data_IF_124505091644
#
_entry.id   IF_124505091644
#
_cell.length_a   1.000
_cell.length_b   1.000
_cell.length_c   1.000
_cell.angle_alpha   90.00
_cell.angle_beta   90.00
_cell.angle_gamma   90.00
#
_symmetry.space_group_name_H-M   'P 1'
#
loop_
_entity.id
_entity.type
_entity.pdbx_description
1 polymer ?
#
# COMPACT_ATOMS: atom_id res chain seq x y z
N UNK A 1 10.43 -36.00 24.75
CA UNK A 1 11.17 -35.10 24.08
C UNK A 1 10.73 -35.42 22.25
N UNK A 2 10.23 -36.11 22.07
CA UNK A 2 9.90 -36.48 20.55
C UNK A 2 8.11 -35.48 20.36
N UNK A 3 7.31 -35.34 21.49
CA UNK A 3 6.55 -34.90 20.75
C UNK A 3 7.33 -32.74 20.36
N UNK A 4 8.17 -32.67 21.83
CA UNK A 4 8.57 -31.00 21.23
C UNK A 4 9.74 -30.79 20.22
N UNK A 5 10.18 -31.86 19.53
CA UNK A 5 10.91 -32.11 18.25
C UNK A 5 10.27 -31.79 17.07
N UNK A 6 8.72 -32.91 17.36
CA UNK A 6 7.67 -32.29 16.15
C UNK A 6 7.53 -31.04 16.03
N UNK A 7 6.84 -30.70 16.97
CA UNK A 7 6.64 -29.28 16.93
C UNK A 7 7.32 -28.31 16.92
N UNK A 8 8.65 -27.78 16.65
CA UNK A 8 9.57 -26.79 16.16
C UNK A 8 9.92 -26.63 15.30
N UNK A 9 10.24 -28.02 14.57
CA UNK A 9 10.25 -28.40 13.49
C UNK A 9 8.85 -28.05 12.33
N UNK A 10 7.64 -28.33 12.53
CA UNK A 10 6.90 -27.51 11.95
C UNK A 10 6.47 -26.26 11.93
N UNK A 11 6.83 -25.41 13.45
CA UNK A 11 6.76 -24.09 13.50
C UNK A 11 7.92 -23.51 12.12
N UNK A 12 9.29 -24.08 12.20
CA UNK A 12 10.09 -23.33 11.21
C UNK A 12 9.92 -23.73 10.00
N UNK A 13 9.40 -25.12 9.70
CA UNK A 13 8.98 -25.18 8.36
C UNK A 13 7.99 -23.83 7.94
N UNK A 14 6.76 -23.71 8.47
CA UNK A 14 5.53 -22.56 8.14
C UNK A 14 6.74 -21.30 7.97
N UNK A 15 7.41 -20.65 9.30
CA UNK A 15 8.01 -19.70 9.04
C UNK A 15 9.24 -19.07 7.72
N UNK A 16 9.69 -20.75 7.85
CA UNK A 16 10.23 -20.47 6.39
C UNK A 16 9.42 -20.09 4.97
N UNK A 17 8.40 -21.20 4.80
CA UNK A 17 7.29 -21.24 3.44
C UNK A 17 7.12 -19.56 3.77
N UNK A 18 6.38 -18.91 4.66
CA UNK A 18 5.69 -17.84 5.14
C UNK A 18 6.89 -16.82 4.64
N UNK A 19 8.00 -16.88 4.78
CA UNK A 19 9.16 -15.63 4.73
C UNK A 19 9.55 -15.70 3.58
N UNK A 20 9.34 -16.78 2.01
CA UNK A 20 9.69 -17.35 0.83
C UNK A 20 8.99 -16.53 0.28
N UNK A 21 7.30 -16.51 0.47
CA UNK A 21 6.53 -15.72 0.15
C UNK A 21 6.78 -14.39 0.14
N UNK A 22 6.62 -14.03 1.33
CA UNK A 22 7.08 -12.17 1.55
C UNK A 22 8.53 -11.71 1.12
N UNK A 23 9.75 -12.67 1.06
CA UNK A 23 10.83 -12.31 -0.46
C UNK A 23 10.36 -12.00 -1.02
N UNK A 24 9.61 -13.09 -2.26
CA UNK A 24 8.98 -13.16 -3.28
C UNK A 24 8.45 -11.96 -3.45
N UNK A 25 7.53 -11.81 -2.45
CA UNK A 25 6.48 -10.05 -2.83
C UNK A 25 7.47 -8.82 -2.95
N UNK A 26 8.56 -8.79 -1.95
CA UNK A 26 9.14 -7.65 -2.04
C UNK A 26 10.07 -7.97 -3.38
N UNK A 27 10.36 -8.84 -3.84
CA UNK A 27 10.92 -8.85 -5.50
C UNK A 27 9.82 -8.04 -6.42
N UNK A 28 8.47 -8.42 -6.02
CA UNK A 28 7.71 -7.76 -7.55
C UNK A 28 7.49 -6.60 -7.20
N UNK A 29 7.37 -6.16 -5.77
CA UNK A 29 6.45 -4.79 -5.13
C UNK A 29 8.06 -3.92 -6.42
N UNK A 30 9.55 -4.23 -5.83
CA UNK A 30 10.71 -3.70 -6.29
C UNK A 30 10.43 -3.60 -7.78
N UNK A 31 10.26 -4.62 -8.48
CA UNK A 31 10.44 -4.73 -10.32
C UNK A 31 9.57 -3.61 -10.40
N UNK A 32 7.83 -4.41 -10.06
CA UNK A 32 6.79 -2.86 -10.83
C UNK A 32 7.05 -1.57 -10.25
N UNK A 33 7.56 -1.35 -9.08
CA UNK A 33 7.77 0.25 -8.51
C UNK A 33 8.60 0.67 -9.76
N UNK A 34 9.74 -0.05 -9.81
CA UNK A 34 11.16 0.55 -11.13
C UNK A 34 10.70 0.70 -12.20
N UNK A 35 9.66 -0.19 -12.65
CA UNK A 35 9.40 -0.48 -14.08
C UNK A 35 7.73 1.33 -13.93
N UNK A 36 7.50 1.22 -12.98
CA UNK A 36 6.43 2.21 -12.99
C UNK A 36 7.45 3.94 -12.92
N UNK A 37 8.34 3.94 -12.20
CA UNK A 37 9.43 4.87 -12.24
C UNK A 37 10.01 5.21 -13.35
N UNK A 38 10.42 3.97 -14.52
CA UNK A 38 10.97 4.29 -15.67
C UNK A 38 9.89 5.13 -16.66
N UNK A 39 8.22 4.35 -16.45
CA UNK A 39 7.58 5.05 -17.34
C UNK A 39 6.70 6.29 -16.77
N UNK A 40 6.94 6.48 -15.83
CA UNK A 40 6.45 8.40 -15.17
C UNK A 40 8.04 9.47 -15.53
N UNK A 41 8.81 8.63 -15.60
CA UNK A 41 9.98 9.59 -16.10
C UNK A 41 10.34 9.56 -17.46
N UNK A 42 9.61 8.98 -18.28
CA UNK A 42 9.69 9.00 -19.73
C UNK A 42 8.53 9.32 -20.18
N UNK A 43 7.20 9.22 -19.82
CA UNK A 43 6.19 9.70 -20.48
C UNK A 43 4.96 10.91 -19.91
N UNK A 44 5.92 11.11 -18.64
CA UNK A 44 4.94 12.23 -17.54
C UNK A 44 5.76 13.12 -16.84
N UNK A 45 6.86 14.56 -18.15
CA UNK A 45 7.71 15.24 -17.81
C UNK A 45 6.80 15.89 -15.94
N UNK A 46 5.74 16.42 -16.15
CA UNK A 46 4.91 16.78 -15.04
C UNK A 46 4.15 15.80 -13.64
N UNK A 47 4.40 15.26 -13.94
CA UNK A 47 3.74 14.28 -12.95
C UNK A 47 3.81 14.48 -11.54
N UNK A 48 3.57 15.11 -10.70
CA UNK A 48 3.35 15.49 -9.36
C UNK A 48 3.73 15.20 -8.44
N UNK A 49 4.58 15.32 -7.14
CA UNK A 49 5.91 15.03 -6.81
C UNK A 49 5.06 13.81 -5.62
N UNK A 50 3.90 13.94 -5.36
CA UNK A 50 3.24 12.89 -4.73
C UNK A 50 3.07 11.49 -5.43
N UNK A 51 2.93 11.57 -6.73
CA UNK A 51 3.00 10.26 -7.18
C UNK A 51 4.22 9.46 -7.53
N UNK A 52 5.27 10.71 -7.53
CA UNK A 52 6.65 9.97 -7.64
C UNK A 52 7.05 9.03 -6.47
N UNK A 53 6.57 10.55 -5.34
CA UNK A 53 7.07 9.51 -3.73
C UNK A 53 6.01 8.29 -3.65
N UNK A 54 5.01 7.96 -3.98
CA UNK A 54 3.98 6.59 -3.96
C UNK A 54 4.72 5.56 -4.10
N UNK A 55 5.10 5.93 -5.95
CA UNK A 55 6.63 4.92 -6.24
C UNK A 55 7.68 4.67 -5.92
N UNK A 56 8.15 5.67 -5.37
CA UNK A 56 9.89 5.14 -4.52
C UNK A 56 8.94 4.83 -3.47
N UNK A 57 7.94 5.40 -2.44
CA UNK A 57 7.89 4.37 -1.85
C UNK A 57 7.09 2.55 -1.22
N UNK A 58 6.71 2.67 -2.65
CA UNK A 58 6.44 0.88 -2.68
C UNK A 58 7.97 0.27 -3.35
N UNK A 59 8.84 0.97 -4.12
CA UNK A 59 10.26 0.58 -3.53
C UNK A 59 10.76 0.20 -2.88
N UNK A 60 10.75 1.27 -1.76
CA UNK A 60 11.32 1.06 -0.68
C UNK A 60 10.38 -0.04 0.54
N UNK A 61 9.12 -0.05 0.57
CA UNK A 61 8.59 -1.43 1.07
C UNK A 61 9.10 -2.52 0.97
N UNK A 62 9.08 -2.90 -0.48
CA UNK A 62 9.32 -3.66 -1.61
C UNK A 62 11.44 -4.40 -0.92
N UNK A 63 11.88 -3.11 -0.75
CA UNK A 63 13.31 -3.67 -0.85
C UNK A 63 13.37 -4.33 1.22
N UNK A 64 11.98 -2.69 1.85
CA UNK A 64 12.30 -3.69 3.12
C UNK A 64 11.50 -5.17 3.60
N UNK A 65 10.26 -5.30 2.60
CA UNK A 65 10.03 -7.03 2.56
C UNK A 65 11.20 -8.14 2.30
N UNK A 66 11.34 -8.21 1.04
CA UNK A 66 12.77 -7.88 0.67
C UNK A 66 13.62 -8.51 1.54
N UNK A 67 14.07 -7.69 2.74
CA UNK A 67 15.08 -7.57 3.60
C UNK A 67 14.80 -8.80 5.07
N UNK A 68 13.52 -8.52 5.08
CA UNK A 68 12.59 -9.19 6.05
C UNK A 68 12.53 -10.41 5.87
N UNK A 69 11.88 -10.94 4.87
CA UNK A 69 11.68 -11.96 3.97
C UNK A 69 12.96 -13.11 4.23
N UNK A 70 14.03 -12.36 3.73
CA UNK A 70 15.61 -13.00 3.74
C UNK A 70 15.92 -13.15 4.94
N UNK A 71 15.99 -12.35 6.06
CA UNK A 71 16.13 -12.59 7.39
C UNK A 71 15.41 -14.00 8.53
N UNK A 72 13.98 -13.92 7.92
CA UNK A 72 13.36 -15.04 8.58
C UNK A 72 13.74 -16.78 7.88
N UNK A 73 13.68 -16.33 7.18
CA UNK A 73 13.91 -17.31 5.86
C UNK A 73 15.46 -18.22 5.91
N UNK A 74 16.64 -17.23 5.90
CA UNK A 74 18.21 -17.61 6.38
C UNK A 74 18.30 -18.04 7.71
N UNK A 75 17.58 -16.89 8.76
CA UNK A 75 17.65 -17.50 10.10
C UNK A 75 17.14 -18.93 10.42
N UNK A 76 16.02 -19.10 10.09
CA UNK A 76 15.48 -20.48 10.25
C UNK A 76 15.94 -20.91 9.24
N UNK A 77 16.57 -21.74 8.33
CA UNK A 77 17.29 -22.75 7.63
C UNK A 77 18.75 -22.78 8.19
N UNK A 78 19.60 -21.81 8.12
CA UNK A 78 20.80 -21.83 8.84
C UNK A 78 20.83 -22.10 10.77
N UNK A 79 19.38 -21.34 11.21
CA UNK A 79 19.67 -21.95 12.43
C UNK A 79 20.17 -20.62 13.00
N UNK A 80 20.63 -19.58 12.61
CA UNK A 80 21.32 -18.53 12.82
C UNK A 80 20.23 -17.46 13.27
N UNK A 81 20.63 -17.77 14.97
CA UNK A 81 19.65 -16.99 16.30
C UNK A 81 19.97 -15.41 16.22
N UNK A 82 21.20 -14.96 15.22
CA UNK A 82 21.07 -13.65 15.62
C UNK A 82 19.77 -12.90 14.30
N UNK A 83 20.19 -13.78 13.16
CA UNK A 83 19.10 -13.16 12.23
C UNK A 83 17.81 -13.22 12.40
N UNK A 84 17.33 -14.41 13.64
CA UNK A 84 15.94 -14.51 13.52
C UNK A 84 15.99 -13.03 14.99
N UNK A 85 16.72 -13.15 15.84
CA UNK A 85 16.47 -12.05 16.70
C UNK A 85 16.12 -10.70 15.66
N UNK A 86 17.11 -10.55 14.82
CA UNK A 86 17.19 -9.20 13.92
C UNK A 86 15.83 -8.82 13.04
N UNK A 87 14.86 -10.23 12.45
CA UNK A 87 13.76 -10.54 12.42
C UNK A 87 12.53 -10.26 12.88
N UNK A 88 12.38 -10.75 14.23
CA UNK A 88 11.68 -10.13 15.66
C UNK A 88 11.85 -8.71 15.66
N UNK A 89 13.10 -8.49 16.05
CA UNK A 89 12.84 -7.06 16.42
C UNK A 89 12.23 -6.08 15.32
N UNK A 90 13.06 -6.12 13.98
CA UNK A 90 12.18 -5.23 12.65
C UNK A 90 10.16 -5.75 12.34
N UNK A 91 10.00 -6.88 12.88
CA UNK A 91 9.16 -7.27 13.02
C UNK A 91 8.28 -6.49 13.93
N UNK A 92 8.66 -6.23 15.11
CA UNK A 92 8.13 -5.60 16.45
C UNK A 92 7.94 -3.80 15.85
N UNK A 93 9.15 -3.22 15.29
CA UNK A 93 9.06 -2.24 15.17
C UNK A 93 7.65 -1.52 13.79
N UNK A 94 7.34 -2.85 12.80
CA UNK A 94 6.67 -2.35 12.20
C UNK A 94 5.23 -3.00 12.95
N UNK A 95 4.91 -4.01 13.65
CA UNK A 95 3.92 -3.65 14.72
C UNK A 95 3.61 -2.38 15.22
N UNK A 96 4.46 -2.30 15.62
CA UNK A 96 4.42 -0.18 16.47
C UNK A 96 3.87 0.82 15.23
N UNK A 97 4.61 0.35 13.96
CA UNK A 97 4.15 1.89 13.11
C UNK A 97 3.02 1.37 12.55
N UNK A 98 2.12 0.00 12.67
CA UNK A 98 1.25 0.09 12.41
C UNK A 98 -0.11 0.24 13.19
N UNK A 99 0.01 0.45 14.28
CA UNK A 99 -0.44 1.24 15.69
C UNK A 99 -0.67 2.69 15.52
N UNK A 100 0.55 2.93 15.21
CA UNK A 100 0.81 4.16 14.85
C UNK A 100 -0.28 4.98 13.57
N UNK A 101 0.12 4.38 12.87
CA UNK A 101 -0.36 4.94 10.95
C UNK A 101 -2.13 4.46 11.55
N UNK A 102 -2.13 3.39 12.23
CA UNK A 102 -3.72 3.44 12.25
C UNK A 102 -4.75 4.16 13.42
N UNK A 103 -3.74 4.96 14.28
CA UNK A 103 -4.31 5.72 15.37
C UNK A 103 -4.33 7.39 14.34
N UNK A 104 -3.13 7.78 13.67
CA UNK A 104 -3.08 8.64 12.72
C UNK A 104 -4.32 8.83 11.89
N UNK A 105 -4.49 7.81 11.20
CA UNK A 105 -5.74 7.63 10.06
C UNK A 105 -6.27 8.01 10.84
N UNK A 106 -7.27 7.40 11.75
CA UNK A 106 -8.04 7.74 12.78
C UNK A 106 -8.66 8.83 13.26
N UNK A 107 -7.51 9.69 14.04
CA UNK A 107 -7.77 11.15 14.06
C UNK A 107 -7.58 11.88 13.31
N UNK A 108 -6.59 12.01 11.67
CA UNK A 108 -6.89 12.80 11.10
C UNK A 108 -7.68 12.37 9.87
N UNK A 109 -8.69 11.76 10.33
CA UNK A 109 -9.10 10.88 8.63
C UNK A 109 -10.34 12.56 8.04
N UNK A 110 -10.69 13.26 9.26
CA UNK A 110 -11.41 14.53 8.50
C UNK A 110 -9.94 15.43 7.40
N UNK A 111 -9.58 15.96 8.04
CA UNK A 111 -8.21 16.77 7.39
C UNK A 111 -8.11 15.78 6.11
N UNK A 112 -7.71 15.08 6.21
CA UNK A 112 -7.54 13.90 4.91
C UNK A 112 -8.90 13.84 4.17
N UNK A 113 -9.85 14.05 4.69
CA UNK A 113 -10.98 14.05 3.83
C UNK A 113 -11.06 15.29 3.03
N UNK A 114 -10.84 16.88 3.54
CA UNK A 114 -10.67 18.14 3.44
C UNK A 114 -9.38 18.38 2.60
N UNK A 115 -8.61 17.97 2.18
CA UNK A 115 -7.38 17.92 1.62
C UNK A 115 -7.65 17.14 0.77
N UNK A 116 -8.11 16.06 0.32
CA UNK A 116 -8.74 15.47 -0.73
C UNK A 116 -9.81 16.13 -1.64
N UNK A 117 -10.66 17.09 -0.97
CA UNK A 117 -12.10 17.81 -1.56
C UNK A 117 -11.28 18.88 -2.29
N UNK A 118 -10.03 19.70 -1.82
CA UNK A 118 -9.08 20.40 -2.24
C UNK A 118 -8.38 20.55 -3.72
N UNK A 119 -7.78 18.95 -3.08
CA UNK A 119 -6.88 18.87 -4.26
C UNK A 119 -7.71 18.42 -5.71
N UNK A 120 -8.79 17.97 -5.56
CA UNK A 120 -9.84 17.88 -6.43
C UNK A 120 -10.50 18.94 -7.51
N UNK A 121 -10.37 19.70 -6.88
CA UNK A 121 -10.90 21.01 -6.64
C UNK A 121 -9.76 21.93 -7.39
N UNK A 122 -8.32 21.72 -7.17
CA UNK A 122 -7.37 22.68 -7.19
C UNK A 122 -7.09 22.09 -8.67
N UNK A 123 -7.51 20.33 -8.87
CA UNK A 123 -6.92 19.82 -10.16
C UNK A 123 -7.77 20.08 -11.42
N UNK A 124 -9.37 20.49 -10.95
CA UNK A 124 -10.06 21.06 -11.83
C UNK A 124 -9.88 22.15 -12.27
N UNK A 125 -9.68 23.18 -11.50
CA UNK A 125 -9.46 24.45 -11.58
C UNK A 125 -8.32 24.94 -12.70
N UNK A 126 -7.01 23.29 -12.67
CA UNK A 126 -6.11 23.68 -13.01
C UNK A 126 -5.73 22.82 -14.31
N UNK A 127 -7.36 22.47 -14.60
CA UNK A 127 -7.27 20.64 -15.48
C UNK A 127 -6.77 21.34 -16.95
N UNK A 128 -6.73 22.47 -17.55
CA UNK A 128 -6.32 22.68 -18.94
C UNK A 128 -4.82 23.29 -18.73
N UNK A 129 -4.10 23.81 -17.95
CA UNK A 129 -3.07 24.02 -17.58
C UNK A 129 -1.73 23.17 -17.16
N UNK A 130 -2.24 22.00 -16.78
CA UNK A 130 -1.27 21.03 -15.92
C UNK A 130 -1.80 19.56 -16.87
N UNK A 131 -0.75 19.17 -17.45
CA UNK A 131 -1.14 18.00 -18.27
C UNK A 131 -1.37 16.74 -17.30
N UNK A 132 -1.08 16.95 -15.89
CA UNK A 132 -0.64 15.61 -14.66
C UNK A 132 -2.14 15.97 -14.52
N UNK A 133 -2.61 16.55 -13.78
CA UNK A 133 -3.74 17.26 -13.69
C UNK A 133 -5.01 16.57 -14.73
N UNK A 134 -4.93 16.79 -15.84
CA UNK A 134 -5.55 16.29 -16.96
C UNK A 134 -5.33 15.02 -17.04
N UNK A 135 -4.57 14.14 -16.74
CA UNK A 135 -4.24 12.76 -17.23
C UNK A 135 -4.72 12.28 -16.15
N UNK A 136 -4.85 12.65 -14.88
CA UNK A 136 -5.56 12.34 -13.35
C UNK A 136 -7.03 12.35 -13.58
N UNK A 137 -7.81 13.81 -13.63
CA UNK A 137 -8.96 13.65 -13.82
C UNK A 137 -9.17 12.99 -15.17
N UNK A 138 -8.84 12.89 -16.55
CA UNK A 138 -9.20 12.49 -17.03
C UNK A 138 -9.52 10.72 -17.10
N UNK A 139 -8.26 9.52 -16.26
CA UNK A 139 -8.81 8.66 -15.22
C UNK A 139 -9.80 8.55 -14.90
N UNK A 140 -10.36 9.59 -13.50
CA UNK A 140 -10.51 9.40 -12.74
C UNK A 140 -12.49 9.40 -13.01
N UNK A 141 -12.91 10.36 -13.67
CA UNK A 141 -13.70 10.29 -14.89
C UNK A 141 -14.24 9.93 -15.25
N UNK A 142 -13.24 8.98 -16.22
CA UNK A 142 -13.76 7.36 -16.64
C UNK A 142 -14.13 6.21 -15.99
N UNK A 143 -13.12 5.96 -15.18
CA UNK A 143 -13.69 5.05 -14.33
C UNK A 143 -14.38 5.39 -12.99
N UNK A 144 -14.48 6.25 -12.51
CA UNK A 144 -15.93 6.74 -12.14
C UNK A 144 -17.47 7.03 -12.05
N UNK A 145 -17.09 7.67 -13.37
CA UNK A 145 -18.19 7.79 -14.20
C UNK A 145 -19.00 9.14 -13.42
N UNK A 146 -17.91 10.27 -13.62
CA UNK A 146 -18.18 11.47 -12.73
C UNK A 146 -17.46 12.15 -13.80
N UNK A 147 -17.94 13.52 -13.16
CA UNK A 147 -17.41 14.86 -13.40
C UNK A 147 -17.69 16.13 -12.60
N UNK A 148 -16.24 16.76 -13.00
CA UNK A 148 -15.51 17.76 -12.20
C UNK A 148 -15.52 17.30 -10.55
N UNK A 149 -15.41 17.93 -10.05
CA UNK A 149 -15.29 18.28 -7.86
C UNK A 149 -16.54 17.71 -7.70
N UNK A 150 -17.56 18.76 -7.49
CA UNK A 150 -19.11 18.96 -7.19
C UNK A 150 -19.69 18.72 -8.71
N UNK A 151 -19.70 18.94 -10.17
CA UNK A 151 -20.25 19.07 -10.42
C UNK A 151 -19.83 19.03 -11.80
N UNK A 152 -20.46 18.53 -13.06
CA UNK A 152 -19.46 19.33 -14.69
C UNK A 152 -19.81 20.62 -14.62
N UNK A 153 -20.31 21.64 -13.54
CA UNK A 153 -20.67 23.12 -13.78
C UNK A 153 -18.91 24.07 -13.42
N UNK A 154 -17.94 22.89 -12.57
CA UNK A 154 -16.76 23.43 -12.33
C UNK A 154 -16.05 24.03 -12.89
N UNK A 155 -15.86 23.00 -14.25
CA UNK A 155 -14.91 23.32 -15.80
C UNK A 155 -15.68 24.88 -16.40
N UNK A 156 -16.80 24.64 -16.36
CA UNK A 156 -17.54 26.38 -16.77
C UNK A 156 -17.33 27.41 -15.49
N UNK A 157 -17.74 27.63 -14.55
CA UNK A 157 -16.96 28.15 -13.35
C UNK A 157 -15.74 28.90 -13.48
N UNK A 158 -14.87 28.12 -13.62
CA UNK A 158 -13.39 27.98 -14.00
C UNK A 158 -12.68 28.80 -15.61
N UNK A 159 -13.79 28.94 -16.28
CA UNK A 159 -13.36 29.56 -17.76
C UNK A 159 -13.10 28.17 -18.46
N UNK A 160 -13.37 27.16 -18.09
CA UNK A 160 -13.02 25.95 -19.01
C UNK A 160 -14.42 25.59 -19.91
N UNK A 161 -13.69 25.17 -20.68
CA UNK A 161 -14.99 23.82 -21.41
C UNK A 161 -15.08 21.89 -20.99
N UNK A 162 -16.25 21.59 -20.28
CA UNK A 162 -16.60 20.44 -20.24
C UNK A 162 -15.84 19.38 -21.03
N UNK A 163 -14.62 18.68 -20.36
CA UNK A 163 -13.70 17.63 -21.34
C UNK A 163 -14.63 16.38 -21.66
N UNK A 164 -14.08 16.35 -22.62
CA UNK A 164 -14.84 14.25 -23.47
C UNK A 164 -14.45 13.06 -22.40
N UNK A 165 -13.36 13.31 -21.55
CA UNK A 165 -13.83 12.11 -20.64
C UNK A 165 -14.57 12.37 -19.14
N UNK A 166 -15.20 13.33 -19.19
CA UNK A 166 -16.81 13.97 -18.50
C UNK A 166 -17.87 13.40 -19.59
N UNK A 167 -17.90 12.64 -20.53
CA UNK A 167 -18.96 12.17 -21.44
C UNK A 167 -19.22 10.28 -21.11
N UNK A 168 -20.09 9.87 -21.52
CA UNK A 168 -20.64 8.81 -21.53
C UNK A 168 -20.17 8.01 -22.90
N UNK A 169 -19.41 6.81 -22.64
CA UNK A 169 -18.07 6.99 -24.09
C UNK A 169 -19.94 6.34 -25.77
N UNK A 170 -21.04 6.45 -25.11
CA UNK A 170 -22.16 5.38 -26.12
C UNK A 170 -23.09 6.39 -25.96
N UNK A 171 -23.52 7.11 -25.21
CA UNK A 171 -24.56 7.69 -25.08
C UNK A 171 -24.04 9.49 -25.53
N UNK A 172 -22.57 9.75 -25.06
CA UNK A 172 -22.29 11.23 -25.08
C UNK A 172 -22.86 12.10 -24.33
N UNK A 173 -23.67 11.74 -23.12
CA UNK A 173 -23.92 12.23 -21.85
C UNK A 173 -23.32 12.45 -21.28
N UNK A 174 -23.14 13.73 -20.57
CA UNK A 174 -22.44 14.16 -19.42
C UNK A 174 -22.78 13.51 -18.25
N UNK A 175 -21.66 12.88 -17.23
CA UNK A 175 -22.06 12.69 -15.99
C UNK A 175 -22.02 13.20 -15.30
N UNK A 176 -23.35 13.05 -14.53
CA UNK A 176 -24.10 13.92 -13.24
C UNK A 176 -23.49 14.29 -12.00
N UNK A 177 -22.92 13.20 -11.45
CA UNK A 177 -22.17 13.36 -10.72
C UNK A 177 -20.80 14.01 -10.25
N UNK A 178 -20.73 14.38 -8.85
CA UNK A 178 -18.89 14.74 -9.03
C UNK A 178 -18.08 13.84 -8.31
N UNK A 179 -17.19 13.94 -9.02
CA UNK A 179 -15.98 12.92 -8.57
C UNK A 179 -15.68 12.98 -7.37
N UNK A 180 -15.73 13.93 -6.77
CA UNK A 180 -15.44 13.94 -5.13
C UNK A 180 -16.33 13.02 -3.80
N UNK A 181 -17.34 12.89 -4.44
CA UNK A 181 -18.90 12.23 -4.01
C UNK A 181 -18.23 10.25 -3.83
N UNK A 182 -18.10 10.12 -5.58
CA UNK A 182 -17.91 9.05 -6.05
C UNK A 182 -16.79 8.77 -5.74
N UNK A 183 -15.93 9.64 -5.41
CA UNK A 183 -14.08 9.08 -5.20
C UNK A 183 -14.56 8.45 -3.70
N UNK A 184 -15.27 9.51 -2.80
CA UNK A 184 -15.28 9.21 -1.61
C UNK A 184 -16.04 7.72 -1.44
N UNK A 185 -17.10 8.12 -1.92
CA UNK A 185 -18.26 6.39 -1.35
C UNK A 185 -17.27 5.36 -2.01
N UNK A 186 -16.63 5.33 -2.93
CA UNK A 186 -15.79 4.07 -2.77
C UNK A 186 -14.43 3.78 -2.20
N UNK A 187 -14.09 4.98 -1.34
CA UNK A 187 -12.88 4.63 -0.36
C UNK A 187 -14.00 4.30 0.76
N UNK A 188 -15.04 4.49 0.90
CA UNK A 188 -16.00 4.33 2.17
C UNK A 188 -16.32 2.73 1.82
N UNK A 189 -16.52 2.17 1.03
CA UNK A 189 -16.83 1.03 0.59
C UNK A 189 -16.09 0.20 0.41
N UNK A 190 -14.61 0.38 0.53
CA UNK A 190 -13.30 -0.37 0.32
C UNK A 190 -12.63 -0.62 1.44
N UNK A 191 -12.84 0.78 2.51
CA UNK A 191 -11.95 1.24 3.82
C UNK A 191 -12.10 -0.38 4.75
N UNK A 192 -13.59 -0.92 4.76
CA UNK A 192 -13.52 -2.16 6.11
C UNK A 192 -12.49 -3.07 5.28
N UNK A 193 -12.67 -3.34 4.19
CA UNK A 193 -11.73 -4.92 3.30
C UNK A 193 -10.51 -4.20 3.88
N UNK A 194 -9.87 -3.03 3.77
CA UNK A 194 -8.91 -2.55 4.22
C UNK A 194 -8.54 -2.46 5.59
N UNK A 195 -9.14 -2.61 6.55
CA UNK A 195 -8.68 -2.43 8.28
C UNK A 195 -9.16 -3.46 8.11
N UNK A 196 -9.77 -5.12 7.46
CA UNK A 196 -9.66 -6.15 7.89
C UNK A 196 -8.58 -6.75 7.71
N UNK A 197 -8.01 -6.34 6.32
CA UNK A 197 -6.76 -6.72 6.17
C UNK A 197 -5.40 -6.23 6.79
N UNK A 198 -5.35 -5.03 7.35
CA UNK A 198 -4.41 -4.29 7.99
C UNK A 198 -4.94 -5.18 9.35
N UNK A 199 -5.83 -5.60 9.54
CA UNK A 199 -5.96 -6.34 11.01
C UNK A 199 -5.20 -7.96 11.13
N UNK A 200 -5.53 -8.77 10.35
CA UNK A 200 -5.25 -9.64 9.45
C UNK A 200 -3.60 -10.13 9.60
N UNK A 201 -2.74 -8.52 9.01
CA UNK A 201 -1.56 -8.55 8.95
C UNK A 201 -1.09 -8.02 9.75
N UNK A 202 -1.06 -7.51 11.30
CA UNK A 202 -0.78 -7.35 12.33
C UNK A 202 -1.05 -8.77 13.15
N UNK A 203 -1.89 -9.52 13.10
CA UNK A 203 -2.30 -11.20 13.66
C UNK A 203 -0.88 -11.85 13.17
N UNK A 204 -0.98 -11.82 11.69
CA UNK A 204 0.37 -12.53 11.27
C UNK A 204 1.72 -12.40 11.89
N UNK A 205 1.84 -11.19 11.85
CA UNK A 205 3.00 -10.31 12.04
C UNK A 205 3.45 -11.05 13.42
N UNK A 206 2.39 -11.13 14.67
CA UNK A 206 2.19 -11.24 16.03
C UNK A 206 2.78 -12.86 15.66
N UNK A 207 2.40 -13.37 14.80
CA UNK A 207 2.53 -15.14 14.87
C UNK A 207 3.68 -15.20 14.55
N UNK A 208 4.27 -14.32 13.68
CA UNK A 208 5.84 -14.67 12.98
C UNK A 208 6.42 -14.52 14.37
N UNK A 209 6.44 -13.13 14.87
CA UNK A 209 7.35 -12.85 15.98
C UNK A 209 7.63 -14.19 17.10
N UNK A 210 6.14 -14.92 17.71
CA UNK A 210 5.85 -15.71 18.60
C UNK A 210 6.75 -17.12 17.73
N UNK A 211 6.56 -17.74 16.52
CA UNK A 211 7.40 -18.59 16.21
C UNK A 211 8.86 -18.23 15.75
N UNK A 212 9.02 -17.14 15.65
CA UNK A 212 10.71 -16.68 15.52
C UNK A 212 11.17 -17.23 16.74
N UNK A 213 10.73 -16.46 18.38
CA UNK A 213 10.96 -16.61 19.41
C UNK A 213 11.27 -17.91 19.91
N UNK A 214 9.95 -18.49 19.33
CA UNK A 214 10.01 -20.19 19.91
C UNK A 214 11.63 -21.11 19.14
N UNK A 215 11.83 -20.43 17.96
CA UNK A 215 12.36 -21.57 17.14
C UNK A 215 13.71 -20.88 17.78
N UNK A 216 14.14 -19.85 18.05
CA UNK A 216 15.53 -19.21 18.32
C UNK A 216 15.59 -19.45 20.00
N UNK A 217 14.64 -19.96 20.72
CA UNK A 217 14.06 -21.11 21.93
C UNK A 217 14.95 -22.40 22.14
N UNK A 218 14.13 -22.96 21.15
CA UNK A 218 14.25 -24.54 20.39
C UNK A 218 16.07 -24.44 20.26
N UNK A 219 16.70 -23.69 19.14
CA UNK A 219 17.54 -23.71 18.98
C UNK A 219 18.53 -23.83 19.71
N UNK A 220 18.55 -22.36 21.03
CA UNK A 220 19.14 -22.70 22.34
C UNK A 220 19.75 -23.67 22.77
N UNK A 221 18.40 -24.25 22.82
CA UNK A 221 18.38 -25.34 24.08
C UNK A 221 18.89 -26.99 23.81
N UNK A 222 18.98 -27.00 22.36
CA UNK A 222 19.50 -27.96 21.62
C UNK A 222 21.20 -27.65 21.55
N UNK A 223 21.26 -26.63 21.65
CA UNK A 223 23.14 -26.85 21.58
C UNK A 223 23.45 -26.98 22.99
N UNK A 224 22.99 -26.69 24.42
CA UNK A 224 23.32 -26.84 25.55
C UNK A 224 23.60 -28.29 26.15
N UNK A 225 22.98 -28.87 25.24
CA UNK A 225 22.70 -30.93 25.57
C UNK A 225 24.20 -31.68 24.66
#
# INVERSE_FOLDING_TARGET
MASLSCGYKCLQILLVIFNILVFACGIALIVIGSLSQVAINNYSSGIDSSIKGLVIFVIVLGCFLFLLGFLGFCGACTKNTCCLILYAILLSIMVAAEIAAGITAAVLRDEVKSQFLSLVKSSVNEYSKNPDFKKFLDKIQQEFQCCGSESSSDYTSSGQTVPDSCKDTNTKAIYSDGCSYKVISFFEKYIVAVLVAAFVFAILQLLCIVFAICVIRAIKSGDSD
#
